data_IF_999744641278
#
_entry.id   IF_999744641278
#
_cell.length_a   1.000
_cell.length_b   1.000
_cell.length_c   1.000
_cell.angle_alpha   90.00
_cell.angle_beta   90.00
_cell.angle_gamma   90.00
#
_symmetry.space_group_name_H-M   'P 1'
#
loop_
_entity.id
_entity.type
_entity.pdbx_description
1 polymer ?
#
# COMPACT_ATOMS: atom_id res chain seq x y z
N UNK A 1 26.71 -11.41 -17.52
CA UNK A 1 26.60 -11.08 -15.63
C UNK A 1 24.89 -10.76 -15.36
N UNK A 2 24.76 -12.37 -14.46
CA UNK A 2 23.20 -12.21 -14.46
C UNK A 2 22.47 -11.55 -13.56
N UNK A 3 21.67 -10.40 -14.02
CA UNK A 3 20.80 -9.80 -13.14
C UNK A 3 20.26 -10.53 -11.81
N UNK A 4 20.83 -10.04 -10.90
CA UNK A 4 19.97 -10.39 -9.62
C UNK A 4 18.67 -9.35 -9.56
N UNK A 5 18.11 -10.28 -10.39
CA UNK A 5 16.42 -9.15 -10.09
C UNK A 5 15.92 -10.01 -8.57
N UNK A 6 16.15 -8.23 -7.98
CA UNK A 6 16.05 -8.28 -6.93
C UNK A 6 14.36 -8.37 -6.30
N UNK A 7 14.47 -9.67 -6.01
CA UNK A 7 13.25 -10.43 -5.17
C UNK A 7 12.51 -9.63 -4.07
N UNK A 8 12.53 -8.26 -3.81
CA UNK A 8 12.73 -7.87 -2.79
C UNK A 8 11.74 -6.33 -3.23
N UNK A 9 12.43 -6.32 -4.57
CA UNK A 9 11.15 -5.05 -5.50
C UNK A 9 9.67 -5.18 -4.98
N UNK A 10 8.88 -6.09 -4.71
CA UNK A 10 7.63 -6.28 -4.51
C UNK A 10 7.04 -6.11 -3.80
N UNK A 11 7.86 -6.86 -2.73
CA UNK A 11 7.62 -7.10 -1.11
C UNK A 11 7.87 -5.31 -0.31
N UNK A 12 8.60 -4.16 -0.90
CA UNK A 12 8.56 -3.12 -0.43
C UNK A 12 7.48 -1.95 -1.10
N UNK A 13 6.81 -2.03 -2.04
CA UNK A 13 5.84 -1.37 -2.19
C UNK A 13 4.71 -2.08 -1.85
N UNK A 14 4.46 -3.19 -0.92
CA UNK A 14 3.31 -3.66 -0.31
C UNK A 14 3.60 -2.70 1.30
N UNK A 15 4.40 -2.89 1.43
CA UNK A 15 4.60 -2.48 2.72
C UNK A 15 4.16 -1.03 2.84
N UNK A 16 5.53 -0.45 1.61
CA UNK A 16 4.65 0.95 1.64
C UNK A 16 3.04 1.37 1.98
N UNK A 17 2.51 0.50 1.10
CA UNK A 17 1.15 1.21 0.66
C UNK A 17 0.29 0.24 1.63
N UNK A 18 0.76 -0.18 2.40
CA UNK A 18 0.45 -0.69 3.43
C UNK A 18 0.40 0.23 4.94
N UNK A 19 1.48 0.93 4.98
CA UNK A 19 1.91 2.15 5.73
C UNK A 19 1.24 3.24 5.54
N UNK A 20 1.36 3.82 4.28
CA UNK A 20 0.49 4.88 3.68
C UNK A 20 -0.99 5.12 4.24
N UNK A 21 -1.41 4.17 3.54
CA UNK A 21 -2.83 3.42 4.33
C UNK A 21 -3.21 3.35 5.56
N UNK A 22 -2.54 2.67 6.48
CA UNK A 22 -2.04 2.90 7.90
C UNK A 22 -2.25 4.64 8.49
N UNK A 23 -1.56 5.10 8.14
CA UNK A 23 -1.36 6.41 8.49
C UNK A 23 -2.57 7.43 8.10
N UNK A 24 -2.91 7.20 6.63
CA UNK A 24 -4.43 7.68 6.35
C UNK A 24 -5.68 7.39 7.39
N UNK A 25 -5.81 6.66 7.24
CA UNK A 25 -7.03 5.81 8.27
C UNK A 25 -6.81 6.51 9.97
N UNK A 26 -5.56 6.75 10.26
CA UNK A 26 -5.07 6.92 12.11
C UNK A 26 -5.47 8.14 11.86
N UNK A 27 -5.36 9.29 11.04
CA UNK A 27 -5.84 10.81 10.55
C UNK A 27 -7.24 11.01 10.75
N UNK A 28 -8.06 9.67 9.62
CA UNK A 28 -9.53 9.94 9.82
C UNK A 28 -10.10 9.16 11.24
N UNK A 29 -9.57 8.52 11.92
CA UNK A 29 -9.74 7.86 12.81
C UNK A 29 -9.68 9.11 14.00
N UNK A 30 -8.56 9.88 14.61
CA UNK A 30 -8.29 11.42 14.85
C UNK A 30 -8.98 12.28 14.77
N UNK A 31 -9.62 12.38 13.83
CA UNK A 31 -10.41 13.25 13.53
C UNK A 31 -11.90 13.08 13.35
N UNK A 32 -12.42 11.55 13.53
CA UNK A 32 -13.73 11.34 14.47
C UNK A 32 -13.83 11.62 15.75
N UNK A 33 -12.88 11.55 16.42
CA UNK A 33 -12.51 11.36 18.13
C UNK A 33 -12.45 12.80 18.27
N UNK A 34 -11.90 13.74 17.56
CA UNK A 34 -11.90 15.15 17.68
C UNK A 34 -13.27 16.06 16.94
N UNK A 35 -14.21 15.62 16.36
CA UNK A 35 -14.93 15.86 16.02
C UNK A 35 -14.59 16.84 14.97
N UNK A 36 -13.80 16.38 14.11
CA UNK A 36 -13.20 17.45 13.36
C UNK A 36 -13.68 17.08 11.74
N UNK A 37 -13.44 18.22 10.89
CA UNK A 37 -13.83 17.40 9.22
C UNK A 37 -12.81 16.93 8.82
N UNK A 38 -13.29 15.35 8.39
CA UNK A 38 -12.23 14.67 7.49
C UNK A 38 -11.83 14.96 6.41
N UNK A 39 -10.50 15.44 6.06
CA UNK A 39 -9.93 16.01 5.00
C UNK A 39 -10.37 15.15 3.74
N UNK A 40 -10.28 15.20 2.86
CA UNK A 40 -10.86 14.52 1.44
C UNK A 40 -9.30 13.97 1.03
N UNK A 41 -8.15 14.73 1.51
CA UNK A 41 -7.08 14.16 1.20
C UNK A 41 -6.85 13.03 1.77
N UNK A 42 -7.07 12.63 2.98
CA UNK A 42 -6.85 11.55 3.74
C UNK A 42 -7.67 10.24 2.87
N UNK A 43 -8.70 10.70 2.35
CA UNK A 43 -9.76 9.78 1.70
C UNK A 43 -9.22 9.06 0.40
N UNK A 44 -8.80 10.31 -0.39
CA UNK A 44 -7.55 9.80 -1.59
C UNK A 44 -6.44 9.11 -1.08
N UNK A 45 -5.72 9.28 0.02
CA UNK A 45 -4.39 8.86 0.34
C UNK A 45 -4.56 7.64 1.26
N UNK A 46 -6.00 7.08 1.39
CA UNK A 46 -6.36 5.60 2.08
C UNK A 46 -6.48 4.90 0.79
N UNK A 47 -7.01 5.66 -0.57
CA UNK A 47 -7.35 4.81 -1.72
C UNK A 47 -6.04 4.37 -2.44
N UNK A 48 -5.14 4.84 -2.78
CA UNK A 48 -4.10 5.10 -2.84
C UNK A 48 -3.43 3.88 -2.59
N UNK A 49 -2.99 3.99 -1.14
CA UNK A 49 -2.28 2.96 -0.29
C UNK A 49 -3.25 1.50 -0.79
N UNK A 50 -4.52 1.66 -0.82
CA UNK A 50 -5.17 0.57 -1.25
C UNK A 50 -4.48 0.12 -2.57
N UNK A 51 -4.30 0.73 -3.61
CA UNK A 51 -4.22 0.44 -4.80
C UNK A 51 -2.36 -0.15 -4.64
N UNK A 52 -1.58 0.47 -4.21
CA UNK A 52 -0.44 -0.04 -4.18
C UNK A 52 -0.22 -1.48 -3.35
N UNK A 53 -1.19 -1.49 -2.34
CA UNK A 53 -1.14 -2.77 -1.66
C UNK A 53 -1.98 -4.22 -2.71
N UNK A 54 -2.82 -3.93 -3.15
CA UNK A 54 -3.43 -4.33 -4.55
C UNK A 54 -2.56 -4.53 -5.62
N UNK A 55 -1.57 -3.71 -6.56
CA UNK A 55 -0.51 -3.97 -7.01
C UNK A 55 0.64 -5.17 -6.68
N UNK A 56 0.80 -4.50 -5.60
CA UNK A 56 1.89 -5.14 -4.96
C UNK A 56 1.43 -6.96 -4.20
N UNK A 57 0.18 -7.21 -4.35
CA UNK A 57 -0.29 -8.24 -4.22
C UNK A 57 -0.36 -9.19 -5.72
N UNK A 58 -0.74 -8.46 -6.43
CA UNK A 58 -0.88 -8.82 -7.99
C UNK A 58 0.35 -9.51 -8.76
N UNK A 59 1.30 -8.75 -8.23
CA UNK A 59 2.72 -8.59 -8.53
C UNK A 59 3.50 -9.84 -8.49
N UNK A 60 3.38 -10.10 -6.65
CA UNK A 60 3.44 -11.47 -6.04
C UNK A 60 2.57 -12.57 -6.67
N UNK A 61 1.32 -13.19 -6.78
CA UNK A 61 1.14 -13.72 -7.04
C UNK A 61 1.59 -14.04 -8.55
N UNK A 62 1.56 -13.06 -9.27
CA UNK A 62 2.21 -13.34 -10.74
C UNK A 62 4.06 -14.67 -10.43
N UNK A 63 4.70 -13.22 -9.69
CA UNK A 63 6.06 -14.36 -9.81
C UNK A 63 6.06 -15.59 -9.39
N UNK A 64 5.09 -15.94 -8.51
CA UNK A 64 4.60 -17.48 -7.94
C UNK A 64 4.47 -18.09 -9.49
N UNK A 65 3.90 -18.05 -10.45
CA UNK A 65 3.31 -18.70 -11.25
C UNK A 65 4.34 -18.66 -12.48
N UNK A 66 5.78 -17.89 -12.44
CA UNK A 66 6.58 -18.18 -13.26
C UNK A 66 7.75 -19.24 -13.22
N UNK A 67 7.55 -19.96 -12.29
CA UNK A 67 8.63 -21.06 -11.72
C UNK A 67 7.95 -22.16 -11.45
N UNK A 68 6.86 -22.73 -12.09
CA UNK A 68 6.16 -23.82 -12.66
C UNK A 68 6.68 -23.69 -14.02
#
# INVERSE_FOLDING_TARGET
MKAQVNKNKGFRSLVLGAVITLLALFNIFLSLLTDTAIDPFYLLLTLFGLLLVTVGLWHKKNQGKASE
#
